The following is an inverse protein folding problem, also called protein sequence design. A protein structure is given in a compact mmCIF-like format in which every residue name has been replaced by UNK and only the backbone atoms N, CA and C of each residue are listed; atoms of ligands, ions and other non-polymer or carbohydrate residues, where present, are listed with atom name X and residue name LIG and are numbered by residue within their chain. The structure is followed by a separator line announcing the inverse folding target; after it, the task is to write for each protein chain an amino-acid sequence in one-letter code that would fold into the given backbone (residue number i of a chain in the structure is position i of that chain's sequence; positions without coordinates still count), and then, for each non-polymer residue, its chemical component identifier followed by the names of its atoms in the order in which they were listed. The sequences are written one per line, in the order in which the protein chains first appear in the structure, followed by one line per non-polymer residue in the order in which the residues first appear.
data_IF_081159093424
#
_entry.id   IF_081159093424
#
_cell.length_a   1.000
_cell.length_b   1.000
_cell.length_c   1.000
_cell.angle_alpha   90.00
_cell.angle_beta   90.00
_cell.angle_gamma   90.00
#
_symmetry.space_group_name_H-M   'P 1'
#
loop_
_entity.id
_entity.type
_entity.pdbx_description
1 polymer ?
#
# COMPACT_ATOMS: atom_id res chain seq x y z
N UNK A 1 -48.60 -38.64 8.30
CA UNK A 1 -47.79 -38.41 7.31
C UNK A 1 -48.59 -37.49 6.97
N UNK A 2 -47.80 -35.88 7.28
CA UNK A 2 -48.69 -34.62 7.39
C UNK A 2 -46.90 -34.07 6.98
N UNK A 3 -47.58 -33.44 5.82
CA UNK A 3 -46.81 -32.34 4.93
C UNK A 3 -46.46 -30.79 5.41
N UNK A 4 -45.26 -30.75 5.71
CA UNK A 4 -45.05 -29.32 6.11
C UNK A 4 -43.66 -28.80 5.10
N UNK A 5 -44.29 -28.51 3.69
CA UNK A 5 -43.16 -27.66 2.70
C UNK A 5 -43.15 -26.28 2.96
N UNK A 6 -42.54 -26.38 3.89
CA UNK A 6 -41.92 -24.83 4.41
C UNK A 6 -41.19 -24.40 3.78
N UNK A 7 -41.58 -23.51 2.51
CA UNK A 7 -40.12 -22.73 2.15
C UNK A 7 -39.48 -21.84 2.93
N UNK A 8 -38.12 -21.93 3.20
CA UNK A 8 -37.10 -21.66 4.07
C UNK A 8 -37.50 -19.94 3.85
N UNK A 9 -37.70 -18.91 4.76
CA UNK A 9 -38.03 -17.81 4.84
C UNK A 9 -37.35 -16.96 4.19
N UNK A 10 -37.13 -15.78 3.92
CA UNK A 10 -36.73 -14.85 2.76
C UNK A 10 -34.91 -15.29 3.43
N UNK A 11 -34.95 -14.48 4.35
CA UNK A 11 -33.75 -14.38 5.29
C UNK A 11 -32.70 -15.89 5.18
N UNK A 12 -33.29 -16.76 5.60
CA UNK A 12 -32.33 -17.86 5.11
C UNK A 12 -31.17 -18.09 4.27
N UNK A 13 -32.14 -17.87 2.67
CA UNK A 13 -32.04 -18.07 1.22
C UNK A 13 -31.04 -16.70 1.67
N UNK A 14 -30.84 -15.49 1.76
CA UNK A 14 -29.93 -14.70 1.73
C UNK A 14 -28.53 -14.90 3.01
N UNK A 15 -28.72 -15.75 4.01
CA UNK A 15 -27.48 -16.04 4.31
C UNK A 15 -26.44 -16.85 4.05
N UNK A 16 -26.66 -17.61 3.05
CA UNK A 16 -25.85 -18.28 1.95
C UNK A 16 -24.85 -17.89 0.94
N UNK A 17 -25.54 -16.28 0.28
CA UNK A 17 -24.23 -15.35 -0.32
C UNK A 17 -23.80 -14.43 0.13
N UNK A 18 -23.70 -14.26 1.72
CA UNK A 18 -22.83 -13.29 1.74
C UNK A 18 -21.39 -13.75 1.54
N UNK A 19 -21.12 -14.65 1.53
CA UNK A 19 -19.46 -15.01 0.18
C UNK A 19 -19.37 -14.59 -0.69
N UNK A 20 -19.62 -13.64 -1.31
CA UNK A 20 -18.85 -12.58 -1.99
C UNK A 20 -17.53 -12.31 -1.49
N UNK A 21 -16.36 -13.23 -1.87
CA UNK A 21 -15.33 -12.68 -1.29
C UNK A 21 -14.80 -11.23 -2.07
N UNK A 22 -14.41 -10.51 -1.12
CA UNK A 22 -14.03 -8.85 -1.35
C UNK A 22 -12.49 -9.54 -1.49
N UNK A 23 -11.96 -9.99 -2.51
CA UNK A 23 -10.63 -10.54 -2.74
C UNK A 23 -10.18 -8.71 -1.94
N UNK A 24 -8.94 -9.31 -0.85
CA UNK A 24 -8.21 -8.09 -0.47
C UNK A 24 -6.95 -7.79 -1.49
N UNK A 25 -7.03 -6.62 -2.55
CA UNK A 25 -5.99 -6.46 -3.77
C UNK A 25 -4.63 -6.08 -2.69
N UNK A 26 -4.63 -5.80 -2.40
CA UNK A 26 -3.40 -4.92 -1.22
C UNK A 26 -3.44 -5.34 -0.25
N UNK A 27 -1.86 -5.40 0.72
CA UNK A 27 -1.58 -5.60 1.52
C UNK A 27 -2.24 -5.07 2.79
N UNK A 28 -3.06 -5.06 4.25
CA UNK A 28 -3.48 -4.49 4.65
C UNK A 28 -2.41 -3.41 5.29
N UNK A 29 -3.03 -2.22 5.50
CA UNK A 29 -2.29 -0.78 6.11
C UNK A 29 -3.16 0.05 6.50
N UNK A 30 -2.24 0.45 7.62
CA UNK A 30 -2.74 1.29 8.81
C UNK A 30 -3.31 2.90 8.16
N UNK A 31 -4.92 2.60 9.12
CA UNK A 31 -5.16 4.42 8.92
C UNK A 31 -4.75 4.99 9.80
N UNK A 32 -3.95 6.12 9.12
CA UNK A 32 -3.27 7.34 9.74
C UNK A 32 -4.17 8.68 10.06
N UNK A 33 -4.18 9.53 10.88
CA UNK A 33 -4.71 10.21 11.15
C UNK A 33 -4.01 11.78 10.61
N UNK A 34 -4.31 12.77 9.86
CA UNK A 34 -3.34 14.04 8.91
C UNK A 34 -2.11 14.29 9.41
N UNK A 35 -2.36 14.08 10.90
CA UNK A 35 -0.68 14.34 11.95
C UNK A 35 -0.02 13.72 11.88
N UNK A 36 0.15 12.43 11.58
CA UNK A 36 0.59 11.36 11.81
C UNK A 36 1.40 10.56 10.55
N UNK A 37 0.50 10.64 9.73
CA UNK A 37 0.06 10.55 8.37
C UNK A 37 1.87 11.65 7.18
N UNK A 38 2.80 11.03 6.41
CA UNK A 38 4.12 11.33 6.05
C UNK A 38 4.07 11.03 4.84
N UNK A 39 4.35 12.25 4.26
CA UNK A 39 4.83 11.72 2.38
C UNK A 39 6.25 11.40 2.07
N UNK A 40 6.85 9.99 1.82
CA UNK A 40 8.19 9.94 2.02
C UNK A 40 8.93 9.41 0.77
N UNK A 41 10.10 9.50 0.41
CA UNK A 41 10.83 9.76 -0.55
C UNK A 41 11.69 8.41 -0.62
N UNK A 42 11.78 7.37 -1.33
CA UNK A 42 12.72 6.38 -1.43
C UNK A 42 13.74 6.06 -2.38
N UNK A 43 15.23 6.31 -2.07
CA UNK A 43 15.61 5.61 -3.39
C UNK A 43 15.82 4.05 -3.48
N UNK A 44 16.65 3.91 -4.31
CA UNK A 44 16.20 2.19 -4.26
C UNK A 44 15.41 1.31 -3.89
N UNK A 45 13.93 1.89 -3.85
CA UNK A 45 13.14 1.39 -3.05
C UNK A 45 12.89 -0.13 -4.00
N UNK A 46 13.25 -0.58 -4.76
CA UNK A 46 12.64 -2.26 -5.16
C UNK A 46 14.29 -2.63 -4.95
N UNK A 47 15.31 -3.34 -4.16
CA UNK A 47 16.09 -3.56 -3.63
C UNK A 47 16.19 -3.93 -2.70
N UNK A 48 16.58 -4.92 -1.99
CA UNK A 48 16.50 -5.64 -0.88
C UNK A 48 16.38 -5.09 0.20
N UNK A 49 16.59 -4.29 0.55
CA UNK A 49 16.62 -3.15 1.93
C UNK A 49 15.52 -2.08 1.28
N UNK A 50 15.70 -1.49 0.63
CA UNK A 50 14.73 -0.79 0.32
C UNK A 50 13.15 -1.00 -0.50
N UNK A 51 12.88 -2.42 -0.56
CA UNK A 51 11.45 -3.04 -0.76
C UNK A 51 10.90 -3.21 0.56
N UNK A 52 11.86 -3.76 1.55
CA UNK A 52 11.67 -3.66 2.89
C UNK A 52 11.21 -2.39 3.61
N UNK A 53 11.88 -1.38 3.61
CA UNK A 53 11.67 -0.58 4.36
C UNK A 53 10.27 0.33 3.37
N UNK A 54 9.73 0.09 2.33
CA UNK A 54 8.62 0.39 1.47
C UNK A 54 7.65 -0.07 1.84
N UNK A 55 7.54 -1.35 2.20
CA UNK A 55 6.45 -2.14 2.69
C UNK A 55 6.47 -2.14 3.91
N UNK A 56 7.39 -1.70 5.22
CA UNK A 56 7.13 -1.33 6.49
C UNK A 56 6.43 0.14 6.62
N UNK A 57 6.74 1.20 5.65
CA UNK A 57 6.07 2.26 5.35
C UNK A 57 4.65 2.12 4.86
N UNK A 58 4.04 1.68 3.65
CA UNK A 58 3.10 1.54 3.62
C UNK A 58 2.23 0.63 4.45
N UNK A 59 2.69 -0.30 5.37
CA UNK A 59 1.92 -0.88 6.39
C UNK A 59 1.77 -0.27 7.37
N UNK A 60 2.32 1.46 7.70
CA UNK A 60 2.53 1.90 8.74
C UNK A 60 1.10 2.67 8.10
N UNK A 61 1.05 3.40 7.09
CA UNK A 61 0.05 4.04 6.74
C UNK A 61 0.53 4.95 5.51
N UNK A 62 1.53 5.28 5.44
CA UNK A 62 2.39 6.34 4.81
C UNK A 62 1.97 6.26 3.50
N UNK A 63 2.31 8.07 2.84
CA UNK A 63 2.47 7.83 1.53
C UNK A 63 4.01 7.93 0.75
N UNK A 64 3.82 6.91 0.08
CA UNK A 64 5.54 6.23 -0.10
C UNK A 64 5.42 6.45 -1.87
N UNK A 65 6.65 7.17 -2.15
CA UNK A 65 7.04 7.38 -3.47
C UNK A 65 8.90 6.70 -3.58
N UNK A 66 8.63 5.20 -4.28
CA UNK A 66 9.86 4.73 -4.64
C UNK A 66 10.60 5.64 -5.78
N UNK A 67 11.67 5.48 -5.79
CA UNK A 67 12.59 5.94 -7.45
C UNK A 67 13.24 4.71 -7.08
N UNK A 68 14.22 3.75 -8.40
CA UNK A 68 14.62 2.94 -8.73
C UNK A 68 15.05 2.47 -10.03
N UNK A 69 16.31 2.13 -10.35
CA UNK A 69 16.85 1.96 -11.84
C UNK A 69 16.67 0.69 -11.99
N UNK A 70 16.23 -0.41 -10.97
CA UNK A 70 16.53 -1.82 -11.13
C UNK A 70 17.78 -2.43 -11.63
N UNK A 71 18.90 -1.16 -11.06
CA UNK A 71 20.20 -2.35 -10.90
C UNK A 71 20.66 -3.09 -10.67
N UNK A 72 20.14 -3.30 -9.30
CA UNK A 72 20.07 -4.72 -8.36
C UNK A 72 18.60 -4.79 -8.03
N UNK A 73 17.79 -4.07 -7.73
CA UNK A 73 16.01 -4.20 -7.47
C UNK A 73 15.63 -5.34 -8.75
N UNK A 74 14.02 -5.39 -8.37
CA UNK A 74 13.32 -6.43 -9.13
C UNK A 74 12.14 -5.59 -9.15
N UNK A 75 11.19 -5.45 -9.93
CA UNK A 75 9.97 -4.50 -9.94
C UNK A 75 8.78 -5.61 -9.35
N UNK A 76 9.21 -7.00 -9.35
CA UNK A 76 8.47 -8.01 -8.53
C UNK A 76 8.26 -7.62 -7.00
N UNK A 77 9.52 -7.01 -6.69
CA UNK A 77 9.90 -6.74 -5.04
C UNK A 77 8.36 -5.07 -4.48
N UNK A 78 8.24 -4.84 -5.87
CA UNK A 78 6.94 -3.99 -5.36
C UNK A 78 5.81 -3.99 -5.97
N UNK A 79 4.98 -5.09 -6.68
CA UNK A 79 4.60 -5.42 -7.42
C UNK A 79 2.89 -5.33 -6.84
N UNK A 80 3.00 -5.66 -5.12
CA UNK A 80 2.15 -5.69 -4.42
C UNK A 80 1.28 -4.32 -4.31
N UNK A 81 2.02 -3.05 -4.37
CA UNK A 81 1.49 -1.94 -4.10
C UNK A 81 1.70 -1.40 -5.27
N UNK A 82 1.47 -1.83 -6.31
CA UNK A 82 1.09 -0.98 -7.96
C UNK A 82 -0.52 -0.96 -7.88
N UNK A 83 -0.66 0.57 -7.96
CA UNK A 83 -2.15 1.13 -8.05
C UNK A 83 -2.35 1.64 -6.43
N UNK A 84 -2.27 1.29 -6.13
CA UNK A 84 -2.57 1.50 -4.15
C UNK A 84 -2.35 2.98 -4.10
N UNK A 85 -3.26 3.80 -3.87
CA UNK A 85 -3.20 5.50 -4.01
C UNK A 85 -2.33 5.77 -3.48
N UNK A 86 -1.99 5.57 -1.79
CA UNK A 86 -0.64 5.51 -1.13
C UNK A 86 0.68 5.45 -2.04
N UNK A 87 0.93 4.42 -3.05
CA UNK A 87 1.89 4.29 -3.45
C UNK A 87 1.99 4.59 -4.86
N UNK A 88 3.48 5.06 -5.13
CA UNK A 88 3.78 5.86 -6.61
C UNK A 88 5.56 4.92 -6.91
N UNK A 89 5.94 4.45 -8.15
CA UNK A 89 7.20 4.02 -8.57
C UNK A 89 7.50 4.56 -9.46
N UNK A 90 8.53 5.22 -9.16
CA UNK A 90 9.16 5.98 -10.58
C UNK A 90 10.30 5.25 -10.77
N UNK A 91 10.18 4.50 -11.99
CA UNK A 91 11.63 4.50 -13.08
C UNK A 91 12.07 5.24 -13.19
N UNK A 92 13.51 5.26 -12.54
CA UNK A 92 14.50 6.06 -13.21
C UNK A 92 15.63 6.18 -12.63
N UNK A 93 16.94 5.99 -13.10
CA UNK A 93 17.96 6.63 -13.15
C UNK A 93 18.82 7.26 -11.87
N UNK A 94 18.85 7.04 -10.85
CA UNK A 94 19.63 8.18 -9.29
C UNK A 94 20.50 8.57 -9.38
N UNK A 95 21.63 8.24 -10.69
CA UNK A 95 23.18 8.45 -10.52
C UNK A 95 23.58 10.58 -10.34
N UNK A 96 22.56 11.01 -10.67
CA UNK A 96 22.76 12.64 -10.09
C UNK A 96 22.11 12.70 -8.64
N UNK A 97 23.41 13.09 -7.78
CA UNK A 97 23.00 13.53 -6.26
C UNK A 97 22.13 15.14 -6.77
N UNK A 98 21.39 14.79 -6.16
CA UNK A 98 20.66 16.34 -4.98
C UNK A 98 19.72 15.62 -4.16
N UNK A 99 20.39 16.22 -2.89
CA UNK A 99 19.27 16.66 -2.04
C UNK A 99 18.60 17.85 -2.29
N UNK A 100 17.09 17.55 -2.32
CA UNK A 100 16.19 18.67 -2.41
C UNK A 100 15.21 17.91 -0.96
N UNK A 101 15.46 19.13 0.13
CA UNK A 101 14.94 20.44 0.48
C UNK A 101 14.47 20.98 0.83
N UNK A 102 14.24 21.09 2.05
CA UNK A 102 13.30 21.32 3.40
C UNK A 102 11.93 21.41 2.63
N UNK A 103 10.82 21.02 2.89
CA UNK A 103 9.47 21.46 2.72
C UNK A 103 9.09 22.45 3.81
N UNK A 104 8.96 23.34 3.94
CA UNK A 104 8.76 24.78 5.26
C UNK A 104 6.96 24.60 5.18
N UNK A 105 6.47 23.93 6.30
CA UNK A 105 5.19 24.15 6.48
C UNK A 105 4.59 22.93 6.99
N UNK A 106 4.47 23.08 8.29
CA UNK A 106 3.40 22.04 9.23
C UNK A 106 4.27 20.65 9.37
N UNK A 107 4.20 20.37 10.76
CA UNK A 107 5.02 19.61 11.28
C UNK A 107 5.35 17.99 10.97
N UNK A 108 4.68 17.42 10.30
CA UNK A 108 4.48 16.32 10.05
C UNK A 108 5.41 15.61 9.13
N UNK A 109 6.56 15.93 9.31
CA UNK A 109 8.12 15.54 8.76
C UNK A 109 7.97 14.88 7.40
N UNK A 110 7.78 15.11 6.28
CA UNK A 110 8.78 14.63 5.13
C UNK A 110 10.09 13.94 5.80
N UNK A 111 9.90 12.80 5.85
CA UNK A 111 11.30 11.81 5.84
C UNK A 111 12.13 11.39 4.81
N UNK A 112 13.04 11.81 4.20
CA UNK A 112 13.96 11.50 3.18
C UNK A 112 14.68 10.02 3.66
N UNK A 113 14.56 8.88 2.95
CA UNK A 113 14.87 7.99 3.43
C UNK A 113 16.25 7.36 2.19
N UNK A 114 17.52 7.51 2.15
CA UNK A 114 18.76 6.77 1.43
C UNK A 114 18.44 5.40 2.03
#
# INVERSE_FOLDING_TARGET
MTHTGRTPPIWAVWGTYTNMGFSQKYPPVKILSEKDWKRILITGGACFVGSQLTDKLMMDGHDVTAVDNFFTGRKRNMEHWIGHENFELINHDVALHRVVGEARGSPSTAGFYV
#
